data_IF_950537207373
#
_entry.id   IF_950537207373
#
_cell.length_a   1.000
_cell.length_b   1.000
_cell.length_c   1.000
_cell.angle_alpha   90.00
_cell.angle_beta   90.00
_cell.angle_gamma   90.00
#
_symmetry.space_group_name_H-M   'P 1'
#
loop_
_entity.id
_entity.type
_entity.pdbx_description
1 polymer ?
#
# COMPACT_ATOMS: atom_id res chain seq x y z
N UNK A 1 4.19 -23.61 2.49
CA UNK A 1 4.94 -21.79 2.38
C UNK A 1 4.71 -21.49 3.62
N UNK A 2 5.91 -20.01 3.13
CA UNK A 2 6.12 -19.61 4.51
C UNK A 2 5.09 -17.64 4.61
N UNK A 3 4.50 -17.06 5.55
CA UNK A 3 4.01 -16.11 5.58
C UNK A 3 5.64 -14.89 4.79
N UNK A 4 5.04 -14.35 4.36
CA UNK A 4 5.90 -13.14 3.98
C UNK A 4 7.10 -12.56 4.93
N UNK A 5 8.10 -11.80 5.05
CA UNK A 5 8.73 -11.47 6.10
C UNK A 5 9.07 -10.09 5.84
N UNK A 6 9.30 -9.51 6.99
CA UNK A 6 9.14 -8.00 7.23
C UNK A 6 10.38 -7.01 5.85
N UNK A 7 11.42 -8.42 5.79
CA UNK A 7 12.52 -7.63 4.82
C UNK A 7 12.09 -7.84 3.02
N UNK A 8 11.12 -8.87 2.85
CA UNK A 8 10.34 -8.88 1.66
C UNK A 8 9.61 -7.88 1.40
N UNK A 9 8.57 -7.59 2.62
CA UNK A 9 7.65 -6.68 2.29
C UNK A 9 8.36 -5.21 2.27
N UNK A 10 9.27 -4.94 2.91
CA UNK A 10 9.88 -3.57 3.06
C UNK A 10 10.66 -3.23 1.25
N UNK A 11 11.28 -4.65 1.00
CA UNK A 11 12.05 -4.59 -0.27
C UNK A 11 10.68 -4.10 -1.76
N UNK A 12 9.68 -4.77 -1.41
CA UNK A 12 8.70 -4.61 -2.57
C UNK A 12 8.13 -3.23 -2.39
N UNK A 13 7.98 -2.45 -1.28
CA UNK A 13 7.56 -1.04 -0.79
C UNK A 13 8.29 -0.35 -1.49
N UNK A 14 9.93 -1.08 -1.41
CA UNK A 14 10.92 -0.09 -2.19
C UNK A 14 10.87 -0.40 -3.53
N UNK A 15 10.45 -1.09 -3.80
CA UNK A 15 10.52 -1.13 -5.42
C UNK A 15 9.22 -0.27 -5.62
N UNK A 16 8.28 -0.12 -5.75
CA UNK A 16 7.11 0.39 -5.51
C UNK A 16 7.17 2.24 -5.57
N UNK A 17 8.38 2.60 -4.52
CA UNK A 17 8.74 3.43 -4.59
C UNK A 17 9.41 4.22 -5.43
N UNK A 18 10.59 2.82 -6.02
CA UNK A 18 11.39 3.64 -6.75
C UNK A 18 11.08 3.82 -8.30
N UNK A 19 10.03 3.00 -8.52
CA UNK A 19 9.29 2.66 -9.95
C UNK A 19 8.32 3.27 -10.05
N UNK A 20 7.56 3.80 -9.60
CA UNK A 20 6.28 4.85 -9.43
C UNK A 20 6.14 6.04 -8.38
N UNK A 21 6.90 6.28 -7.40
CA UNK A 21 7.07 7.45 -6.57
C UNK A 21 6.10 7.83 -6.05
N UNK A 22 5.22 6.74 -5.24
CA UNK A 22 3.86 7.22 -4.58
C UNK A 22 4.25 8.29 -3.89
N UNK A 23 3.04 8.69 -2.92
CA UNK A 23 2.89 9.45 -1.89
C UNK A 23 3.21 8.95 -0.52
N UNK A 24 2.51 7.89 -0.75
CA UNK A 24 2.69 7.01 0.84
C UNK A 24 2.12 5.46 0.61
N UNK A 25 3.11 4.39 1.09
CA UNK A 25 3.01 3.00 1.08
C UNK A 25 2.36 2.99 2.32
N UNK A 26 1.33 2.09 2.96
CA UNK A 26 0.91 1.77 4.17
C UNK A 26 0.77 0.33 4.34
N UNK A 27 1.02 -0.51 4.94
CA UNK A 27 1.07 -1.47 5.15
C UNK A 27 -0.52 -1.98 6.12
N UNK A 28 -1.35 -2.69 6.17
CA UNK A 28 -1.99 -2.82 7.03
C UNK A 28 -2.70 -4.45 7.15
N UNK A 29 -3.51 -4.92 7.90
CA UNK A 29 -3.92 -6.03 7.73
C UNK A 29 -3.14 -6.84 8.54
N UNK A 30 -3.32 -8.22 8.43
CA UNK A 30 -2.76 -9.40 9.65
C UNK A 30 -1.26 -8.93 9.62
N UNK A 31 -0.23 -8.54 8.51
CA UNK A 31 1.01 -8.17 8.77
C UNK A 31 1.48 -6.93 9.30
N UNK A 32 0.29 -5.82 9.80
CA UNK A 32 0.40 -4.73 10.33
C UNK A 32 0.21 -4.74 11.99
N UNK A 33 -1.09 -5.62 12.20
CA UNK A 33 -1.79 -5.72 13.66
C UNK A 33 -1.98 -7.09 14.13
N UNK A 34 -2.18 -7.36 13.14
CA UNK A 34 -2.32 -9.43 13.26
C UNK A 34 -1.23 -10.01 13.15
N UNK A 35 -1.52 -11.54 13.52
CA UNK A 35 -0.83 -12.37 14.01
C UNK A 35 -0.37 -13.23 12.22
N UNK A 36 0.14 -12.97 11.58
CA UNK A 36 -0.31 -13.52 9.75
C UNK A 36 0.51 -14.89 10.27
N UNK A 37 -0.12 -15.79 9.39
CA UNK A 37 0.13 -17.41 8.59
C UNK A 37 0.67 -17.22 7.57
N UNK A 38 0.87 -18.45 7.52
CA UNK A 38 1.51 -18.94 6.40
C UNK A 38 1.05 -18.41 4.89
N UNK A 39 0.04 -18.34 5.37
CA UNK A 39 -1.42 -17.95 3.54
C UNK A 39 -2.53 -16.56 4.17
N UNK A 40 -1.40 -15.73 4.70
CA UNK A 40 -1.78 -14.42 4.79
C UNK A 40 -1.20 -13.16 3.56
N UNK A 41 -2.12 -13.04 2.90
CA UNK A 41 -1.83 -11.97 2.05
C UNK A 41 -0.72 -10.37 2.94
N UNK A 42 -0.20 -10.05 2.35
CA UNK A 42 0.03 -8.78 2.20
C UNK A 42 -0.71 -7.53 2.25
N UNK A 43 -1.03 -6.91 3.17
CA UNK A 43 -1.79 -5.99 2.54
C UNK A 43 -1.31 -4.89 2.38
N UNK A 44 -1.46 -3.85 1.36
CA UNK A 44 -0.44 -2.67 1.30
C UNK A 44 -1.97 -1.40 0.35
N UNK A 45 -1.57 -0.32 0.91
CA UNK A 45 -2.66 1.08 0.38
C UNK A 45 -1.02 1.52 -0.68
N UNK A 46 -1.23 1.90 -1.82
CA UNK A 46 -0.49 2.49 -2.28
C UNK A 46 -1.15 4.24 -2.76
N UNK A 47 -0.86 4.98 -2.30
CA UNK A 47 -1.30 6.26 -2.33
C UNK A 47 -0.38 7.11 -3.32
N UNK A 48 -1.16 7.31 -4.70
CA UNK A 48 -0.24 7.75 -5.89
C UNK A 48 -1.64 8.40 -6.77
N UNK A 49 -0.91 9.23 -7.99
CA UNK A 49 -1.81 10.21 -8.61
C UNK A 49 -1.47 8.91 -9.52
N UNK A 50 -2.88 8.74 -10.27
CA UNK A 50 -2.76 8.01 -11.23
C UNK A 50 -4.02 8.47 -12.58
N UNK A 51 -4.33 7.67 -13.40
CA UNK A 51 -5.41 7.58 -14.59
C UNK A 51 -5.88 6.15 -14.73
N UNK A 52 -6.90 6.29 -14.97
CA UNK A 52 -7.67 5.12 -15.31
C UNK A 52 -8.13 4.64 -14.01
N UNK A 53 -8.59 3.42 -13.46
CA UNK A 53 -9.44 2.90 -12.41
C UNK A 53 -8.08 2.24 -11.24
N UNK A 54 -8.78 2.42 -10.18
CA UNK A 54 -7.62 1.84 -8.84
C UNK A 54 -7.14 0.18 -9.35
N UNK A 55 -8.29 -0.14 -10.28
CA UNK A 55 -7.80 -1.71 -10.41
C UNK A 55 -6.52 -1.87 -11.74
N UNK A 56 -7.04 -1.54 -12.56
CA UNK A 56 -5.73 -1.05 -13.44
C UNK A 56 -4.43 -0.87 -13.06
N UNK A 57 -4.58 0.54 -12.28
CA UNK A 57 -3.33 0.90 -11.73
C UNK A 57 -2.60 -0.44 -10.54
N UNK A 58 -3.20 -0.66 -9.85
CA UNK A 58 -2.98 -2.05 -8.82
C UNK A 58 -2.03 -2.65 -10.07
N UNK A 59 -3.21 -3.26 -11.15
CA UNK A 59 -1.95 -4.47 -12.02
C UNK A 59 -1.07 -3.96 -12.45
N UNK A 60 -1.01 -2.52 -13.14
CA UNK A 60 0.51 -2.23 -13.60
C UNK A 60 1.35 -2.22 -12.67
N UNK A 61 1.31 -1.99 -11.50
CA UNK A 61 2.62 -2.52 -10.46
C UNK A 61 2.72 -4.05 -10.46
N UNK A 62 1.95 -4.68 -9.75
CA UNK A 62 1.90 -6.26 -9.85
C UNK A 62 2.42 -6.84 -11.24
N UNK A 63 2.55 -5.89 -12.34
CA UNK A 63 3.24 -7.00 -13.68
C UNK A 63 3.91 -6.58 -13.79
N UNK A 64 4.81 -5.14 -13.61
CA UNK A 64 6.03 -4.86 -13.87
C UNK A 64 6.85 -5.08 -12.91
N UNK A 65 6.36 -5.35 -11.97
CA UNK A 65 7.39 -5.64 -10.14
C UNK A 65 7.41 -7.43 -10.22
N UNK A 66 6.32 -8.36 -10.07
CA UNK A 66 5.77 -9.35 -10.00
C UNK A 66 6.49 -9.72 -8.61
N UNK A 67 5.56 -9.56 -7.51
CA UNK A 67 6.52 -9.84 -6.45
C UNK A 67 6.60 -11.72 -6.15
N UNK A 68 7.29 -11.69 -5.24
CA UNK A 68 7.28 -13.60 -4.96
C UNK A 68 6.50 -13.98 -4.23
N UNK A 69 5.68 -12.42 -3.32
CA UNK A 69 4.65 -13.54 -2.62
C UNK A 69 3.23 -13.01 -2.53
N UNK A 70 2.43 -13.55 -1.85
CA UNK A 70 0.93 -12.88 -1.77
C UNK A 70 0.82 -11.30 -1.42
N UNK A 71 0.09 -10.86 -2.35
CA UNK A 71 0.06 -8.98 -1.99
C UNK A 71 -1.64 -8.89 -2.58
N UNK A 72 -1.94 -8.28 -1.88
CA UNK A 72 -3.05 -7.38 -1.88
C UNK A 72 -3.03 -5.67 -1.99
N UNK A 73 -3.02 -5.40 -3.10
CA UNK A 73 -2.52 -3.94 -3.60
C UNK A 73 -3.80 -3.37 -3.58
N UNK A 74 -3.99 -2.17 -2.56
CA UNK A 74 -5.02 -1.22 -2.68
C UNK A 74 -4.40 -0.04 -3.69
N UNK A 75 -4.97 0.36 -4.46
CA UNK A 75 -4.40 2.11 -4.93
C UNK A 75 -5.34 3.04 -5.01
N UNK A 76 -5.05 4.20 -4.26
CA UNK A 76 -5.92 5.19 -4.37
C UNK A 76 -5.31 6.38 -5.02
N UNK A 77 -5.90 6.90 -5.22
CA UNK A 77 -5.45 8.93 -5.69
C UNK A 77 -5.29 9.39 -4.02
N UNK A 78 -4.29 10.33 -3.71
CA UNK A 78 -4.64 11.33 -2.53
C UNK A 78 -5.78 11.57 -1.95
N UNK A 79 -6.36 12.30 -3.56
CA UNK A 79 -7.86 13.14 -3.38
C UNK A 79 -8.82 11.44 -2.80
N UNK A 80 -9.03 11.07 -3.61
CA UNK A 80 -9.93 9.72 -2.91
C UNK A 80 -9.69 9.28 -1.52
N UNK A 81 -8.32 9.28 -1.43
CA UNK A 81 -8.26 8.79 0.50
C UNK A 81 -9.15 10.08 1.33
N UNK A 82 -8.56 11.11 0.81
CA UNK A 82 -9.59 12.54 1.55
C UNK A 82 -10.96 12.42 1.66
N UNK A 83 -11.58 12.31 0.62
CA UNK A 83 -12.97 12.00 0.05
C UNK A 83 -13.76 10.65 0.81
N UNK A 84 -12.44 9.57 1.08
CA UNK A 84 -13.19 8.10 2.05
C UNK A 84 -13.21 8.54 3.48
N UNK A 85 -12.10 9.51 3.79
CA UNK A 85 -12.26 10.01 5.23
C UNK A 85 -13.11 10.85 5.82
N UNK A 86 -13.60 11.63 4.49
CA UNK A 86 -14.18 12.70 5.45
C UNK A 86 -15.87 11.99 5.01
N UNK A 87 -15.89 10.98 3.98
CA UNK A 87 -17.29 10.37 4.44
C UNK A 87 -17.44 9.10 5.95
N UNK A 88 -16.41 9.06 6.52
CA UNK A 88 -16.28 8.19 7.60
C UNK A 88 -16.03 7.41 7.42
N UNK A 89 -15.72 6.76 6.08
CA UNK A 89 -15.16 5.24 5.88
C UNK A 89 -14.47 4.54 6.86
N UNK A 90 -15.40 3.24 7.29
CA UNK A 90 -14.71 2.92 8.44
C UNK A 90 -13.16 1.88 7.94
N UNK A 91 -13.17 1.57 6.66
CA UNK A 91 -11.92 0.57 6.18
C UNK A 91 -10.93 1.62 6.26
N UNK A 92 -11.14 2.24 5.71
CA UNK A 92 -10.14 3.66 5.38
C UNK A 92 -9.49 4.41 6.61
N UNK A 93 -10.48 4.75 7.54
CA UNK A 93 -9.87 5.71 8.84
C UNK A 93 -9.22 4.23 9.45
N UNK A 94 -9.55 2.96 9.34
CA UNK A 94 -8.44 2.00 10.32
C UNK A 94 -7.18 2.00 9.45
N UNK A 95 -7.89 1.61 8.11
CA UNK A 95 -5.70 1.81 7.50
C UNK A 95 -5.03 3.36 7.92
N UNK A 96 -5.29 4.24 7.86
CA UNK A 96 -4.68 5.35 8.21
C UNK A 96 -4.51 5.01 9.83
N UNK A 97 -5.54 5.27 10.78
CA UNK A 97 -4.87 5.39 11.66
C UNK A 97 -3.98 4.18 12.51
N UNK A 98 -4.18 2.51 12.08
CA UNK A 98 -3.79 1.77 12.42
C UNK A 98 -2.62 1.14 12.06
N UNK A 99 -2.85 1.36 10.26
CA UNK A 99 -1.74 0.73 9.38
C UNK A 99 -0.10 1.70 10.04
N UNK A 100 0.34 0.83 9.07
CA UNK A 100 2.18 1.41 9.31
C UNK A 100 2.40 1.61 8.00
N UNK A 101 3.41 3.01 8.05
CA UNK A 101 3.67 3.63 6.76
C UNK A 101 4.59 3.06 6.70
N UNK A 102 4.89 2.13 5.35
CA UNK A 102 6.00 0.99 4.87
C UNK A 102 6.71 2.46 4.38
N UNK A 103 6.00 3.38 3.13
CA UNK A 103 7.01 3.87 2.45
C UNK A 103 6.60 5.35 2.60
N UNK A 104 7.07 7.01 3.42
CA UNK A 104 6.50 8.28 2.60
C UNK A 104 7.08 9.09 2.04
N UNK A 105 6.80 9.73 1.13
CA UNK A 105 8.11 10.33 -0.21
C UNK A 105 7.92 11.74 1.08
N UNK A 106 9.34 11.85 0.96
CA UNK A 106 9.40 13.40 1.34
C UNK A 106 9.29 14.72 0.58
N UNK A 107 8.07 15.70 1.21
CA UNK A 107 7.97 16.82 0.36
C UNK A 107 9.17 18.05 0.56
N UNK A 108 10.08 17.73 0.34
CA UNK A 108 11.05 18.87 1.30
C UNK A 108 11.02 19.95 -0.06
N UNK A 109 10.83 20.86 0.92
CA UNK A 109 10.47 22.29 0.42
C UNK A 109 9.19 22.51 -0.21
N UNK A 110 7.94 21.59 0.37
CA UNK A 110 6.98 21.78 -0.39
C UNK A 110 5.84 22.44 0.79
N UNK A 111 6.45 22.76 1.38
CA UNK A 111 6.07 24.32 2.48
C UNK A 111 6.24 25.31 2.38
#
# INVERSE_FOLDING_TARGET
MQAASPQQIQQFCEQIAREFQPERIILFGSHAYGKPHQFSDVDLLVVMPFEGSPLQQAARILIKLEPKMSVDLLVRTPEQVRQRLAMQDRFMHEIMERGKVAYEAQHAGMD
#
